data_IF_895827199774
#
_entry.id   IF_895827199774
#
_cell.length_a   1.000
_cell.length_b   1.000
_cell.length_c   1.000
_cell.angle_alpha   90.00
_cell.angle_beta   90.00
_cell.angle_gamma   90.00
#
_symmetry.space_group_name_H-M   'P 1'
#
loop_
_entity.id
_entity.type
_entity.pdbx_description
1 polymer ?
#
# COMPACT_ATOMS: atom_id res chain seq x y z
N UNK A 1 -4.03 6.90 3.92
CA UNK A 1 -3.89 6.36 5.02
C UNK A 1 -4.34 6.27 5.90
N UNK A 2 -4.43 5.35 6.53
CA UNK A 2 -4.84 5.19 8.81
C UNK A 2 -3.84 4.61 8.94
N UNK A 3 -3.27 5.74 9.94
CA UNK A 3 -2.31 5.51 11.07
C UNK A 3 -2.74 4.26 11.96
N UNK A 4 -1.82 3.61 12.87
CA UNK A 4 -2.20 3.01 14.04
C UNK A 4 -2.76 3.96 14.62
N UNK A 5 -4.06 2.79 15.38
CA UNK A 5 -5.20 4.27 15.87
C UNK A 5 -6.14 4.65 15.16
N UNK A 6 -6.03 4.61 13.80
CA UNK A 6 -7.22 5.13 13.00
C UNK A 6 -7.16 6.32 12.68
N UNK A 7 -5.87 7.43 13.08
CA UNK A 7 -5.55 8.62 12.56
C UNK A 7 -5.52 8.95 11.39
N UNK A 8 -4.58 10.07 10.67
CA UNK A 8 -4.00 10.42 9.74
C UNK A 8 -2.46 10.12 9.67
N UNK A 9 -1.96 9.23 8.77
CA UNK A 9 -0.96 8.70 8.36
C UNK A 9 -0.08 8.72 7.05
N UNK A 10 1.16 9.33 7.05
CA UNK A 10 2.15 8.98 6.62
C UNK A 10 2.97 8.02 5.91
N UNK A 11 3.53 7.43 4.30
CA UNK A 11 4.07 6.68 4.62
C UNK A 11 5.70 7.29 3.22
N UNK A 12 6.15 7.16 4.25
CA UNK A 12 7.70 7.94 3.60
C UNK A 12 8.62 6.94 3.22
N UNK A 13 9.19 7.25 2.24
CA UNK A 13 10.18 6.16 1.72
C UNK A 13 11.52 6.80 1.52
N UNK A 14 12.77 6.18 2.10
CA UNK A 14 13.87 6.75 1.80
C UNK A 14 14.74 5.85 1.51
N UNK A 15 14.98 5.55 0.17
CA UNK A 15 16.04 5.02 -0.33
C UNK A 15 15.34 3.25 -0.06
N UNK A 16 15.89 2.26 0.59
CA UNK A 16 15.01 1.02 1.11
C UNK A 16 14.46 1.06 2.48
N UNK A 17 14.69 2.37 3.72
CA UNK A 17 13.70 2.65 4.75
C UNK A 17 12.29 2.98 4.36
N UNK A 18 11.04 2.31 5.11
CA UNK A 18 9.74 3.14 5.23
C UNK A 18 9.87 3.65 6.11
N UNK A 19 9.28 4.84 6.70
CA UNK A 19 9.09 5.32 7.52
C UNK A 19 7.65 5.96 7.80
N UNK A 20 6.78 5.59 8.78
CA UNK A 20 5.29 5.77 9.03
C UNK A 20 5.19 6.64 9.84
N UNK A 21 4.50 7.84 9.68
CA UNK A 21 4.45 8.82 10.31
C UNK A 21 2.95 9.24 10.60
N UNK A 22 2.41 9.03 12.07
CA UNK A 22 0.91 9.39 12.60
C UNK A 22 0.67 10.92 12.80
N UNK A 23 -0.21 11.32 12.66
CA UNK A 23 -0.12 12.75 13.43
C UNK A 23 -1.06 12.68 14.81
N UNK A 24 -0.51 13.11 16.09
CA UNK A 24 -0.20 13.37 17.27
C UNK A 24 -0.80 14.57 17.58
N UNK A 25 -1.87 14.65 18.11
CA UNK A 25 -1.93 16.25 19.37
C UNK A 25 -2.27 15.86 20.57
N UNK A 26 -1.05 16.80 21.25
CA UNK A 26 -0.21 17.43 22.13
C UNK A 26 -1.47 17.91 23.37
N UNK A 27 -0.86 17.62 24.93
CA UNK A 27 -1.23 18.71 25.81
C UNK A 27 -2.13 19.92 25.14
N UNK A 28 -1.27 20.89 24.26
CA UNK A 28 -1.90 22.37 23.76
C UNK A 28 -2.71 22.28 22.89
N UNK A 29 -3.15 21.21 22.43
CA UNK A 29 -4.14 20.61 21.52
C UNK A 29 -3.69 20.81 19.85
N UNK A 30 -2.23 20.87 19.96
CA UNK A 30 -1.58 20.98 18.55
C UNK A 30 -1.05 20.09 17.57
N UNK A 31 -1.74 19.84 16.32
CA UNK A 31 -1.41 18.89 15.74
C UNK A 31 0.05 18.73 15.21
N UNK A 32 0.77 17.52 15.26
CA UNK A 32 2.10 17.64 14.96
C UNK A 32 2.76 16.01 14.42
N UNK A 33 3.33 15.59 13.67
CA UNK A 33 3.80 14.53 12.69
C UNK A 33 4.58 13.75 13.55
N UNK A 34 4.33 12.66 14.33
CA UNK A 34 5.44 12.10 15.22
C UNK A 34 5.40 10.35 14.34
N UNK A 35 6.84 10.21 14.23
CA UNK A 35 7.48 9.19 13.70
C UNK A 35 6.81 7.72 14.36
N UNK A 36 6.17 7.28 14.03
CA UNK A 36 5.82 6.16 14.63
C UNK A 36 6.56 5.12 14.31
N UNK A 37 6.78 4.73 13.33
CA UNK A 37 7.46 3.51 12.98
C UNK A 37 8.17 3.33 11.55
N UNK A 38 10.16 3.06 12.09
CA UNK A 38 10.79 2.80 10.83
C UNK A 38 10.92 1.22 10.33
N UNK A 39 11.41 0.90 8.87
CA UNK A 39 11.09 -0.54 8.67
C UNK A 39 12.04 -0.26 7.21
N UNK A 40 13.05 -1.61 7.88
CA UNK A 40 14.43 -1.42 6.51
C UNK A 40 13.68 -2.66 5.63
N UNK A 41 13.58 -2.11 4.41
CA UNK A 41 13.09 -3.07 3.14
C UNK A 41 14.01 -4.26 2.72
N UNK A 42 15.08 -3.94 2.93
CA UNK A 42 16.17 -4.27 2.13
C UNK A 42 16.98 -5.92 3.15
N UNK A 43 15.99 -5.72 4.50
CA UNK A 43 16.15 -6.98 5.14
C UNK A 43 14.93 -7.87 5.15
N UNK A 44 13.75 -7.40 4.79
CA UNK A 44 12.49 -7.87 4.48
C UNK A 44 12.49 -8.59 2.93
N UNK A 45 12.77 -7.66 2.02
CA UNK A 45 12.86 -8.18 0.71
C UNK A 45 13.91 -9.05 0.08
N UNK A 46 14.87 -9.41 1.46
CA UNK A 46 15.56 -9.92 0.96
C UNK A 46 16.57 -9.91 -0.30
N UNK A 47 16.70 -8.41 -0.27
CA UNK A 47 17.34 -7.80 -1.49
C UNK A 47 19.04 -7.89 -1.66
N UNK A 48 19.39 -8.90 -1.63
CA UNK A 48 20.80 -9.29 -0.96
C UNK A 48 21.70 -9.12 -2.83
N UNK A 49 21.07 -9.09 -3.92
CA UNK A 49 21.37 -8.95 -5.18
C UNK A 49 20.86 -7.68 -5.73
N UNK A 50 20.05 -6.74 -5.13
CA UNK A 50 19.60 -5.53 -5.57
C UNK A 50 20.40 -4.39 -5.07
N UNK A 51 21.53 -4.76 -3.90
CA UNK A 51 22.54 -3.56 -3.18
C UNK A 51 23.60 -3.37 -4.49
N UNK A 52 23.80 -3.82 -5.16
CA UNK A 52 25.04 -4.10 -6.27
C UNK A 52 24.07 -2.99 -7.53
N UNK A 53 23.22 -2.65 -7.80
CA UNK A 53 22.09 -2.09 -8.36
C UNK A 53 21.38 -1.00 -7.90
N UNK A 54 22.17 0.56 -8.33
CA UNK A 54 21.70 1.92 -7.31
C UNK A 54 20.15 2.51 -7.63
N UNK A 55 19.75 1.66 -8.22
CA UNK A 55 18.33 1.87 -8.30
C UNK A 55 17.10 1.95 -7.00
N UNK A 56 16.89 3.12 -6.72
CA UNK A 56 16.13 2.85 -5.28
C UNK A 56 14.91 2.25 -5.62
N UNK A 57 13.92 2.04 -4.03
CA UNK A 57 12.88 1.50 -4.59
C UNK A 57 11.59 2.99 -4.95
N UNK A 58 10.54 2.82 -5.81
CA UNK A 58 10.02 3.58 -5.88
C UNK A 58 8.54 3.19 -5.85
N UNK A 59 7.14 4.14 -5.12
CA UNK A 59 6.29 4.25 -4.57
C UNK A 59 5.37 4.51 -6.08
N UNK A 60 4.49 3.26 -6.16
CA UNK A 60 3.53 3.31 -7.31
C UNK A 60 2.21 3.58 -7.34
N UNK A 61 1.64 3.37 -6.16
CA UNK A 61 0.31 3.78 -5.35
C UNK A 61 0.18 3.19 -4.15
N UNK A 62 -1.25 3.48 -3.42
CA UNK A 62 -1.44 3.59 -2.28
C UNK A 62 -2.94 2.81 -2.24
N UNK A 63 -3.61 1.98 -1.71
CA UNK A 63 -5.05 1.26 -1.75
C UNK A 63 -5.18 1.75 0.02
N UNK A 64 -6.36 2.70 -0.20
CA UNK A 64 -6.56 3.81 1.06
C UNK A 64 -6.93 2.74 2.25
N UNK A 65 -7.85 1.36 1.74
CA UNK A 65 -8.89 1.23 2.64
C UNK A 65 -8.38 0.22 3.04
N UNK A 66 -7.63 -0.76 2.31
CA UNK A 66 -6.70 -1.93 3.07
C UNK A 66 -5.06 -1.87 3.88
N UNK A 67 -5.12 -0.58 3.75
CA UNK A 67 -3.67 -0.04 3.86
C UNK A 67 -2.70 -0.32 3.54
N UNK A 68 -2.61 -0.88 2.02
CA UNK A 68 -1.21 -1.34 1.21
C UNK A 68 -0.51 -0.36 0.32
N UNK A 69 0.75 -0.65 0.23
CA UNK A 69 1.44 0.41 -0.67
C UNK A 69 2.38 -0.63 -1.74
N UNK A 70 2.11 0.13 -2.73
CA UNK A 70 2.64 -1.09 -3.85
C UNK A 70 4.20 0.07 -4.36
N UNK A 71 4.66 -0.56 -4.07
CA UNK A 71 6.29 -0.70 -4.24
C UNK A 71 6.91 -1.32 -5.76
N UNK A 72 7.46 -0.57 -6.34
CA UNK A 72 8.48 -1.17 -7.49
C UNK A 72 10.29 -0.98 -7.07
N UNK A 73 10.44 -2.13 -7.00
CA UNK A 73 12.14 -2.13 -7.25
C UNK A 73 11.98 -2.62 -8.75
N UNK A 74 13.45 -2.59 -9.18
CA UNK A 74 13.40 -2.20 -10.87
C UNK A 74 13.19 -3.62 -11.75
N UNK A 75 13.26 -4.68 -10.67
CA UNK A 75 12.46 -5.79 -11.58
C UNK A 75 11.26 -6.35 -11.24
N UNK A 76 10.52 -5.98 -10.32
CA UNK A 76 9.49 -6.65 -9.18
C UNK A 76 8.75 -5.70 -8.86
N UNK A 77 7.58 -6.01 -8.63
CA UNK A 77 6.50 -5.16 -8.09
C UNK A 77 5.96 -5.63 -6.68
N UNK A 78 6.08 -5.41 -5.52
CA UNK A 78 5.78 -5.74 -4.27
C UNK A 78 4.43 -4.84 -4.04
N UNK A 79 3.92 -5.64 -3.01
CA UNK A 79 3.14 -4.93 -1.91
C UNK A 79 3.44 -5.12 -0.36
N UNK A 80 2.93 -4.12 0.29
CA UNK A 80 3.22 -4.15 1.97
C UNK A 80 2.00 -3.47 2.64
N UNK A 81 1.29 -4.96 2.91
CA UNK A 81 0.17 -3.98 3.93
C UNK A 81 0.91 -3.41 5.52
N UNK A 82 0.66 -2.39 5.77
CA UNK A 82 1.25 -1.20 6.64
C UNK A 82 1.12 -1.67 7.83
N UNK A 83 0.05 -2.51 8.03
CA UNK A 83 -0.60 -3.00 10.13
C UNK A 83 0.54 -4.24 10.41
N UNK A 84 0.74 -5.21 9.39
CA UNK A 84 1.19 -6.50 9.46
C UNK A 84 2.53 -6.09 9.64
N UNK A 85 2.59 -5.75 8.40
CA UNK A 85 4.37 -5.22 7.49
C UNK A 85 4.41 -6.81 6.58
N UNK A 86 3.49 -7.33 5.96
CA UNK A 86 3.47 -8.38 5.59
C UNK A 86 3.56 -8.04 3.59
N UNK A 87 4.64 -8.55 3.51
CA UNK A 87 5.50 -8.21 2.06
C UNK A 87 4.82 -9.49 0.95
N UNK A 88 4.36 -9.24 -0.28
CA UNK A 88 4.05 -9.72 -1.36
C UNK A 88 4.54 -9.56 -2.50
N UNK A 89 5.10 -10.43 -3.22
CA UNK A 89 5.41 -9.93 -4.98
C UNK A 89 4.12 -10.45 -5.73
N UNK A 90 4.15 -9.14 -6.20
CA UNK A 90 3.04 -9.36 -7.17
C UNK A 90 3.14 -9.44 -8.33
N UNK A 91 4.34 -9.21 -9.17
CA UNK A 91 4.83 -9.40 -10.53
C UNK A 91 6.60 -9.28 -10.47
N UNK A 92 6.86 -10.11 -11.67
CA UNK A 92 8.09 -9.63 -12.48
C UNK A 92 7.97 -8.90 -13.56
N UNK A 93 8.67 -7.08 -13.06
CA UNK A 93 8.10 -6.16 -13.91
C UNK A 93 9.64 -5.73 -14.35
N UNK A 94 9.85 -5.69 -15.80
CA UNK A 94 10.75 -5.52 -16.58
C UNK A 94 10.67 -4.19 -17.41
N UNK A 95 9.67 -3.26 -17.73
CA UNK A 95 9.14 -2.06 -17.99
C UNK A 95 8.92 -1.32 -17.47
N UNK A 96 8.72 0.04 -17.64
CA UNK A 96 8.40 0.92 -17.00
C UNK A 96 6.71 1.39 -17.15
N UNK A 97 5.84 0.01 -16.40
CA UNK A 97 4.73 0.47 -16.38
C UNK A 97 3.96 1.66 -15.17
N UNK A 98 2.86 1.94 -16.00
CA UNK A 98 2.09 3.15 -15.15
C UNK A 98 0.94 2.02 -14.63
N UNK A 99 1.36 2.08 -13.07
CA UNK A 99 -0.04 1.16 -12.28
C UNK A 99 -0.60 2.30 -11.56
N UNK A 100 -1.96 2.15 -11.74
CA UNK A 100 -2.95 2.74 -11.44
C UNK A 100 -3.87 1.83 -10.06
N UNK A 101 -3.29 1.62 -8.78
CA UNK A 101 -4.42 0.87 -8.31
C UNK A 101 -5.68 1.50 -7.79
N UNK A 102 -6.62 0.69 -8.34
CA UNK A 102 -7.90 1.12 -7.77
C UNK A 102 -8.40 0.04 -6.19
N UNK A 103 -9.70 0.91 -5.84
CA UNK A 103 -9.90 0.32 -4.85
C UNK A 103 -11.82 -0.23 -5.01
N UNK A 104 -12.16 -1.04 -4.94
CA UNK A 104 -13.78 -1.30 -5.38
C UNK A 104 -14.64 -1.89 -4.13
N UNK A 105 -15.64 -1.44 -3.65
CA UNK A 105 -16.85 -2.01 -2.40
C UNK A 105 -17.55 -3.11 -3.38
N UNK A 106 -17.77 -4.32 -3.12
CA UNK A 106 -18.58 -5.08 -3.47
C UNK A 106 -19.72 -4.98 -2.33
N UNK A 107 -21.36 -4.27 -2.28
CA UNK A 107 -21.89 -4.13 -1.45
C UNK A 107 -22.24 -5.63 -1.86
N UNK A 108 -22.40 -6.75 -0.89
CA UNK A 108 -23.42 -8.20 -0.75
C UNK A 108 -24.78 -7.42 -0.96
N UNK A 109 -25.88 -7.55 -1.88
CA UNK A 109 -27.25 -7.06 -2.00
C UNK A 109 -27.65 -7.54 -0.58
N UNK A 110 -28.16 -6.48 0.19
CA UNK A 110 -29.22 -6.28 1.08
C UNK A 110 -30.28 -7.27 0.64
N UNK A 111 -30.37 -8.76 0.60
CA UNK A 111 -31.97 -9.46 0.23
C UNK A 111 -32.35 -9.25 0.98
N UNK A 112 -33.70 -7.59 0.54
CA UNK A 112 -35.03 -7.55 1.21
C UNK A 112 -35.63 -8.47 -0.67
N UNK A 113 -36.12 -9.11 -0.61
CA UNK A 113 -36.83 -9.98 -1.46
C UNK A 113 -37.27 -9.10 -2.44
N UNK A 114 -37.35 -9.55 -3.82
CA UNK A 114 -38.33 -9.53 -4.78
C UNK A 114 -38.12 -8.71 -6.33
N UNK A 115 -38.39 -10.10 -7.04
CA UNK A 115 -38.33 -9.74 -8.26
C UNK A 115 -37.42 -9.97 -9.07
N UNK A 116 -37.32 -10.81 -10.15
CA UNK A 116 -36.56 -10.98 -11.34
C UNK A 116 -35.84 -9.82 -12.23
N UNK A 117 -34.82 -9.54 -12.49
CA UNK A 117 -34.17 -9.76 -13.69
C UNK A 117 -33.10 -9.83 -13.70
N UNK A 118 -32.35 -10.93 -14.85
CA UNK A 118 -30.65 -10.93 -14.81
C UNK A 118 -30.15 -9.77 -15.37
N UNK A 119 -28.88 -9.04 -15.02
CA UNK A 119 -27.91 -8.67 -15.83
C UNK A 119 -26.56 -9.32 -15.71
N UNK A 120 -25.85 -8.83 -17.17
CA UNK A 120 -24.76 -9.94 -17.96
C UNK A 120 -23.45 -9.61 -16.64
N UNK A 121 -22.65 -10.95 -16.52
CA UNK A 121 -21.71 -10.78 -16.75
C UNK A 121 -20.24 -10.10 -17.29
N UNK A 122 -19.60 -8.90 -16.94
CA UNK A 122 -19.18 -8.26 -18.41
C UNK A 122 -17.25 -9.24 -17.68
N UNK A 123 -17.10 -9.84 -18.65
CA UNK A 123 -15.64 -9.94 -19.11
C UNK A 123 -14.85 -9.20 -19.78
N UNK A 124 -14.52 -8.85 -18.67
CA UNK A 124 -13.09 -7.81 -19.17
C UNK A 124 -11.78 -8.66 -19.88
N UNK A 125 -11.25 -8.58 -21.16
CA UNK A 125 -10.03 -8.81 -22.15
C UNK A 125 -9.15 -7.97 -21.82
#
# INVERSE_FOLDING_TARGET
MRAEGGGLGIFFLSKFSAQLWKMETDSDNVASWVLARTVELDKLLLMSSWKKKREPLCIKGFAEYNSVVFLRAPTDLFTIQLESLQFKKVSRTNFVARYHPFENVYVAGMGIGGGHDGAEVLHNT
#
